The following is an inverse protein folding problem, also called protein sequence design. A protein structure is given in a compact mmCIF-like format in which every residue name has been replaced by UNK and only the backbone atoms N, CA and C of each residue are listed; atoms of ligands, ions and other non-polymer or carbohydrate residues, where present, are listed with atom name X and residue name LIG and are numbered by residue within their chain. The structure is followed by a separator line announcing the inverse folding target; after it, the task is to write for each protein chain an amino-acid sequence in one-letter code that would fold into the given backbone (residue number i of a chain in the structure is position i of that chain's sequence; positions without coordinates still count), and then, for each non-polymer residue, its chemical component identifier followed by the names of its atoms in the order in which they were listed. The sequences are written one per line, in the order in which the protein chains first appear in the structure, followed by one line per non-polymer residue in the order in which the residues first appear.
data_IF_437835314322
#
_entry.id   IF_437835314322
#
_cell.length_a   1.000
_cell.length_b   1.000
_cell.length_c   1.000
_cell.angle_alpha   90.00
_cell.angle_beta   90.00
_cell.angle_gamma   90.00
#
_symmetry.space_group_name_H-M   'P 1'
#
loop_
_entity.id
_entity.type
_entity.pdbx_description
1 polymer ?
#
# COMPACT_ATOMS: atom_id res chain seq x y z
N UNK A 1 14.26 28.55 -41.96
CA UNK A 1 13.97 27.58 -40.64
C UNK A 1 13.78 26.63 -41.18
N UNK A 2 14.85 25.78 -40.75
CA UNK A 2 14.80 24.17 -41.00
C UNK A 2 14.45 23.27 -39.86
N UNK A 3 13.47 22.00 -40.41
CA UNK A 3 13.42 21.55 -39.23
C UNK A 3 14.57 20.34 -38.54
N UNK A 4 15.84 20.57 -39.04
CA UNK A 4 16.89 19.99 -38.86
C UNK A 4 17.35 20.98 -37.95
N UNK A 5 17.04 22.35 -37.98
CA UNK A 5 18.03 23.02 -36.67
C UNK A 5 17.33 23.14 -35.18
N UNK A 6 15.73 23.01 -35.24
CA UNK A 6 14.96 22.42 -34.56
C UNK A 6 15.13 21.11 -34.05
N UNK A 7 15.48 19.96 -34.58
CA UNK A 7 16.60 18.63 -34.21
C UNK A 7 18.15 19.17 -33.56
N UNK A 8 18.58 19.75 -33.99
CA UNK A 8 19.82 20.33 -33.31
C UNK A 8 19.82 21.15 -32.45
N UNK A 9 19.10 22.04 -32.28
CA UNK A 9 18.66 22.80 -30.98
C UNK A 9 18.20 22.03 -29.57
N UNK A 10 17.32 21.09 -29.63
CA UNK A 10 16.54 20.13 -28.92
C UNK A 10 17.92 19.14 -28.56
N UNK A 11 18.70 18.66 -29.58
CA UNK A 11 19.07 17.34 -29.37
C UNK A 11 19.99 17.24 -27.81
N UNK A 12 20.48 18.59 -27.53
CA UNK A 12 21.37 18.31 -26.00
C UNK A 12 20.81 18.73 -25.02
N UNK A 13 19.42 19.20 -24.70
CA UNK A 13 18.32 18.77 -23.98
C UNK A 13 17.41 17.79 -23.50
N UNK A 14 18.14 16.84 -24.33
CA UNK A 14 17.56 15.07 -24.22
C UNK A 14 18.53 14.35 -23.83
N UNK A 15 20.07 14.36 -23.84
CA UNK A 15 21.03 13.42 -23.45
C UNK A 15 22.20 13.60 -22.60
N UNK A 16 22.28 15.30 -22.69
CA UNK A 16 23.06 15.02 -21.57
C UNK A 16 22.27 14.79 -19.99
N UNK A 17 23.26 15.18 -18.98
CA UNK A 17 22.66 15.41 -17.75
C UNK A 17 21.54 16.34 -17.40
N UNK A 18 21.18 16.67 -18.69
CA UNK A 18 20.21 17.87 -18.37
C UNK A 18 18.91 17.67 -18.10
N UNK A 19 18.17 18.98 -18.35
CA UNK A 19 16.39 19.17 -17.84
C UNK A 19 15.67 17.79 -17.95
N UNK A 20 15.73 16.70 -19.07
CA UNK A 20 15.21 15.38 -19.21
C UNK A 20 15.51 14.50 -18.53
N UNK A 21 17.01 14.37 -17.53
CA UNK A 21 17.26 13.40 -16.57
C UNK A 21 16.49 13.68 -15.01
N UNK A 22 15.92 15.12 -15.12
CA UNK A 22 15.26 15.46 -13.42
C UNK A 22 13.94 15.28 -13.88
N UNK A 23 13.32 15.27 -15.03
CA UNK A 23 11.76 14.92 -15.17
C UNK A 23 11.59 13.47 -15.21
N UNK A 24 12.60 12.84 -15.59
CA UNK A 24 12.21 11.50 -15.35
C UNK A 24 12.60 10.96 -14.16
N UNK A 25 13.34 11.51 -13.59
CA UNK A 25 13.33 11.28 -11.74
C UNK A 25 12.18 11.38 -10.97
N UNK A 26 11.80 13.04 -11.51
CA UNK A 26 10.54 13.57 -10.83
C UNK A 26 9.71 12.52 -10.70
N UNK A 27 8.82 12.45 -12.43
CA UNK A 27 7.75 11.06 -12.84
C UNK A 27 8.13 9.69 -12.36
N UNK A 28 9.18 9.24 -12.44
CA UNK A 28 9.18 8.15 -11.58
C UNK A 28 9.19 8.25 -10.01
N UNK A 29 9.53 9.00 -9.33
CA UNK A 29 9.15 9.56 -7.58
C UNK A 29 8.03 9.77 -7.40
N UNK A 30 7.32 10.53 -8.61
CA UNK A 30 6.16 10.62 -8.25
C UNK A 30 4.88 9.00 -8.43
N UNK A 31 5.27 8.22 -9.40
CA UNK A 31 4.82 6.68 -9.68
C UNK A 31 5.02 6.18 -8.28
N UNK A 32 6.11 6.38 -7.52
CA UNK A 32 6.85 5.68 -6.62
C UNK A 32 5.84 5.93 -4.99
N UNK A 33 6.07 7.28 -5.01
CA UNK A 33 4.95 7.86 -4.09
C UNK A 33 3.98 7.37 -4.16
N UNK A 34 2.64 7.61 -4.91
CA UNK A 34 1.56 7.00 -5.36
C UNK A 34 1.14 5.25 -4.86
N UNK A 35 2.65 4.73 -5.17
CA UNK A 35 2.17 3.39 -5.16
C UNK A 35 2.52 2.79 -3.84
N UNK A 36 3.79 3.89 -2.83
CA UNK A 36 4.33 3.60 -1.31
C UNK A 36 2.76 3.71 -0.70
N UNK A 37 1.87 4.85 -1.07
CA UNK A 37 0.45 5.66 -0.25
C UNK A 37 -0.37 4.32 -0.65
N UNK A 38 -0.81 3.85 -1.97
CA UNK A 38 -1.75 2.72 -1.64
C UNK A 38 -1.63 1.49 -1.21
N UNK A 39 -0.05 1.05 -1.45
CA UNK A 39 0.76 0.05 -0.58
C UNK A 39 0.68 0.31 1.19
N UNK A 40 0.90 1.68 1.64
CA UNK A 40 0.62 1.77 2.73
C UNK A 40 -1.17 1.64 3.37
N UNK A 41 -1.59 1.92 2.76
CA UNK A 41 -3.54 1.83 2.84
C UNK A 41 -3.71 0.55 2.61
N UNK A 42 -3.19 -0.22 2.18
CA UNK A 42 -3.44 -1.60 2.19
C UNK A 42 -2.67 -2.75 3.03
N UNK A 43 -2.04 -2.37 3.59
CA UNK A 43 -1.05 -2.54 4.67
C UNK A 43 -2.07 -2.17 5.88
N UNK A 44 -2.29 -1.11 6.13
CA UNK A 44 -2.83 -1.02 6.90
C UNK A 44 -4.35 -1.69 7.26
N UNK A 45 -5.38 -1.68 5.98
CA UNK A 45 -6.49 -2.65 5.86
C UNK A 45 -6.34 -3.95 6.50
N UNK A 46 -5.67 -4.35 6.37
CA UNK A 46 -4.75 -5.49 6.53
C UNK A 46 -4.22 -5.83 7.82
N UNK A 47 -3.59 -4.93 8.54
CA UNK A 47 -3.42 -5.03 10.25
C UNK A 47 -4.92 -4.74 10.90
N UNK A 48 -5.63 -4.02 10.41
CA UNK A 48 -7.17 -3.73 11.03
C UNK A 48 -7.89 -4.86 10.98
N UNK A 49 -7.91 -5.73 9.81
CA UNK A 49 -8.68 -7.09 9.76
C UNK A 49 -8.43 -7.90 10.51
N UNK A 50 -6.86 -8.56 10.28
CA UNK A 50 -6.33 -9.05 11.79
C UNK A 50 -6.36 -9.17 12.89
N UNK A 51 -6.50 -7.81 13.63
CA UNK A 51 -6.71 -7.19 14.40
C UNK A 51 -8.60 -7.80 14.92
N UNK A 52 -9.51 -7.65 14.22
CA UNK A 52 -11.03 -7.81 14.52
C UNK A 52 -11.01 -9.40 14.41
N UNK A 53 -10.22 -9.66 13.43
CA UNK A 53 -10.48 -11.75 13.37
C UNK A 53 -9.86 -12.42 15.14
N UNK A 54 -8.66 -11.33 15.30
CA UNK A 54 -8.40 -11.91 16.53
C UNK A 54 -9.26 -11.50 17.79
N UNK A 55 -10.18 -10.66 17.94
CA UNK A 55 -11.20 -9.97 18.74
C UNK A 55 -12.55 -11.10 18.97
N UNK A 56 -12.91 -11.50 17.35
CA UNK A 56 -13.84 -12.37 16.96
C UNK A 56 -13.18 -13.87 17.16
N UNK A 57 -12.45 -14.14 16.91
CA UNK A 57 -11.86 -15.90 17.74
C UNK A 57 -11.68 -15.65 19.66
N UNK A 58 -11.21 -14.82 20.23
CA UNK A 58 -11.06 -14.66 21.39
C UNK A 58 -12.64 -14.28 21.82
N UNK A 59 -13.59 -13.88 21.30
CA UNK A 59 -15.17 -13.95 22.32
C UNK A 59 -15.73 -15.02 21.47
N UNK A 60 -15.60 -15.80 20.11
CA UNK A 60 -15.94 -17.47 20.13
C UNK A 60 -15.61 -18.24 21.17
N UNK A 61 -14.09 -18.44 21.22
CA UNK A 61 -13.51 -19.15 22.47
C UNK A 61 -14.07 -19.11 23.70
N UNK A 62 -14.35 -17.17 24.38
CA UNK A 62 -14.56 -17.50 24.98
C UNK A 62 -16.62 -17.65 25.35
N UNK A 63 -17.07 -17.51 24.22
CA UNK A 63 -18.43 -18.64 24.06
C UNK A 63 -18.83 -19.91 24.04
N UNK A 64 -17.64 -20.43 23.52
CA UNK A 64 -17.25 -22.04 23.80
C UNK A 64 -16.87 -22.62 24.94
N UNK A 65 -16.57 -21.80 25.38
CA UNK A 65 -15.90 -21.95 27.03
C UNK A 65 -16.81 -21.92 27.50
N UNK A 66 -17.70 -20.88 27.74
CA UNK A 66 -18.93 -20.49 28.71
C UNK A 66 -19.97 -21.53 28.50
N UNK A 67 -19.86 -21.89 27.11
CA UNK A 67 -20.98 -22.96 26.97
C UNK A 67 -20.61 -24.35 27.53
N UNK A 68 -19.26 -24.56 27.63
CA UNK A 68 -18.84 -26.21 28.15
C UNK A 68 -19.01 -26.06 29.92
N UNK A 69 -18.60 -24.98 30.05
CA UNK A 69 -19.13 -25.26 31.73
C UNK A 69 -20.30 -25.06 32.51
N UNK A 70 -21.45 -24.74 31.65
CA UNK A 70 -23.05 -24.76 31.96
C UNK A 70 -23.54 -25.79 32.56
N UNK A 71 -23.15 -26.90 31.47
CA UNK A 71 -23.59 -28.25 31.17
C UNK A 71 -23.92 -28.58 32.95
N UNK A 72 -22.34 -28.70 33.42
CA UNK A 72 -21.91 -29.42 34.84
C UNK A 72 -22.50 -28.69 35.87
N UNK A 73 -22.89 -27.56 36.04
CA UNK A 73 -23.98 -26.52 36.99
C UNK A 73 -24.94 -27.01 37.14
N UNK A 74 -25.92 -27.82 35.95
CA UNK A 74 -27.33 -27.83 36.37
C UNK A 74 -27.81 -29.52 36.96
N UNK A 75 -26.97 -30.35 37.22
CA UNK A 75 -27.19 -31.41 37.90
C UNK A 75 -26.73 -31.32 39.22
N UNK A 76 -26.50 -30.70 39.89
CA UNK A 76 -26.67 -30.27 41.48
C UNK A 76 -28.05 -30.06 42.09
#
# INVERSE_FOLDING_TARGET
MSPADLVQLAGPISTENGPGLFLRFILIASFVGVGLMVWALARASRDGAKRDAEREAVRETERTGAAAGRPADDLS
#
